data_IF_598995665723
#
_entry.id   IF_598995665723
#
_cell.length_a   1.000
_cell.length_b   1.000
_cell.length_c   1.000
_cell.angle_alpha   90.00
_cell.angle_beta   90.00
_cell.angle_gamma   90.00
#
_symmetry.space_group_name_H-M   'P 1'
#
loop_
_entity.id
_entity.type
_entity.pdbx_description
1 polymer ?
#
# COMPACT_ATOMS: atom_id res chain seq x y z
N UNK A 1 -23.81 5.28 33.93
CA UNK A 1 -22.63 4.99 33.47
C UNK A 1 -22.10 5.58 32.17
N UNK A 2 -21.27 6.42 31.69
CA UNK A 2 -20.98 6.34 30.48
C UNK A 2 -20.29 5.64 29.49
N UNK A 3 -21.55 5.23 28.91
CA UNK A 3 -21.55 4.38 27.32
C UNK A 3 -20.47 4.14 26.76
N UNK A 4 -19.93 3.37 26.20
CA UNK A 4 -18.92 2.72 25.32
C UNK A 4 -18.93 3.36 24.30
N UNK A 5 -18.90 4.08 23.78
CA UNK A 5 -19.24 4.40 22.10
C UNK A 5 -17.92 4.36 21.23
N UNK A 6 -18.01 3.88 20.01
CA UNK A 6 -17.11 3.71 18.95
C UNK A 6 -16.07 5.09 19.04
N UNK A 7 -16.52 6.26 18.95
CA UNK A 7 -15.90 7.18 19.03
C UNK A 7 -14.83 7.24 20.46
N UNK A 8 -15.52 7.11 21.29
CA UNK A 8 -14.51 7.08 22.36
C UNK A 8 -13.43 6.18 22.70
N UNK A 9 -13.77 4.92 22.08
CA UNK A 9 -12.69 3.80 21.59
C UNK A 9 -11.69 4.36 20.69
N UNK A 10 -12.20 4.99 19.47
CA UNK A 10 -11.05 5.26 18.54
C UNK A 10 -10.26 6.55 19.49
N UNK A 11 -10.82 7.52 19.99
CA UNK A 11 -10.33 8.44 20.98
C UNK A 11 -9.13 7.57 21.88
N UNK A 12 -9.35 6.84 22.78
CA UNK A 12 -8.70 6.20 23.18
C UNK A 12 -7.21 5.73 23.11
N UNK A 13 -7.47 5.18 21.41
CA UNK A 13 -6.21 4.18 20.61
C UNK A 13 -5.53 5.36 20.16
N UNK A 14 -6.25 6.69 19.54
CA UNK A 14 -5.07 7.83 19.50
C UNK A 14 -4.78 8.17 20.51
N UNK A 15 -5.30 8.21 21.81
CA UNK A 15 -4.48 9.00 23.01
C UNK A 15 -3.37 7.82 23.38
N UNK A 16 -3.58 6.91 23.60
CA UNK A 16 -2.98 6.07 24.05
C UNK A 16 -1.68 5.10 23.21
N UNK A 17 -1.78 5.11 21.60
CA UNK A 17 -1.26 4.59 21.20
C UNK A 17 -1.27 3.05 20.80
N UNK A 18 -1.94 2.54 21.59
CA UNK A 18 -2.55 1.16 21.64
C UNK A 18 -2.81 0.80 20.23
N UNK A 19 -1.94 0.32 19.44
CA UNK A 19 -2.46 -0.19 18.13
C UNK A 19 -3.59 -1.28 18.47
N UNK A 20 -4.62 -1.91 18.06
CA UNK A 20 -5.32 -3.21 18.23
C UNK A 20 -4.86 -3.74 16.81
N UNK A 21 -3.86 -3.52 16.21
CA UNK A 21 -2.38 -4.19 14.90
C UNK A 21 -1.89 -4.93 15.74
N UNK A 22 -1.49 -5.94 17.21
CA UNK A 22 -0.40 -6.37 17.49
C UNK A 22 -0.12 -7.60 17.09
N UNK A 23 -0.41 -8.01 15.99
CA UNK A 23 -0.29 -9.19 15.77
C UNK A 23 -0.18 -9.22 14.01
N UNK A 24 0.72 -9.69 13.39
CA UNK A 24 0.93 -10.01 12.10
C UNK A 24 2.01 -10.70 11.79
N UNK A 25 2.15 -10.63 10.59
CA UNK A 25 3.73 -11.35 9.57
C UNK A 25 4.45 -10.68 9.15
N UNK A 26 5.49 -11.00 9.15
CA UNK A 26 7.16 -10.22 8.05
C UNK A 26 6.77 -11.51 7.33
N UNK A 27 7.23 -11.11 6.06
CA UNK A 27 7.38 -12.13 4.98
C UNK A 27 8.38 -11.29 4.42
N UNK A 28 9.28 -12.27 3.51
CA UNK A 28 10.15 -11.28 2.38
C UNK A 28 9.86 -12.55 1.54
N UNK A 29 10.39 -11.90 0.14
CA UNK A 29 10.40 -12.62 -1.23
C UNK A 29 12.15 -12.06 -1.41
N UNK A 30 12.80 -13.22 -2.15
CA UNK A 30 13.61 -12.88 -3.28
C UNK A 30 13.81 -13.35 -4.01
N UNK A 31 14.07 -12.55 -4.93
CA UNK A 31 14.20 -12.65 -6.60
C UNK A 31 15.88 -13.15 -7.34
N UNK A 32 15.61 -13.77 -8.06
CA UNK A 32 17.18 -13.40 -9.30
C UNK A 32 17.95 -14.00 -8.50
N UNK A 33 18.21 -14.79 -7.53
CA UNK A 33 19.42 -15.66 -6.58
C UNK A 33 19.87 -14.58 -5.33
N UNK A 34 19.01 -13.18 -5.03
CA UNK A 34 19.29 -12.08 -4.45
C UNK A 34 19.56 -10.93 -4.93
N UNK A 35 19.31 -10.83 -6.18
CA UNK A 35 19.52 -9.41 -6.75
C UNK A 35 18.68 -8.04 -6.67
N UNK A 36 17.22 -8.93 -6.01
CA UNK A 36 16.16 -8.00 -5.79
C UNK A 36 15.68 -8.84 -4.29
N UNK A 37 15.03 -8.27 -3.45
CA UNK A 37 14.79 -8.90 -1.87
C UNK A 37 13.78 -7.32 -1.75
N UNK A 38 12.36 -8.14 -1.42
CA UNK A 38 11.56 -7.11 -0.55
C UNK A 38 10.84 -7.65 0.56
N UNK A 39 10.14 -7.04 1.72
CA UNK A 39 9.98 -7.33 2.60
C UNK A 39 8.56 -6.63 2.86
N UNK A 40 7.68 -7.47 3.64
CA UNK A 40 6.54 -6.65 4.20
C UNK A 40 6.02 -6.92 5.33
N UNK A 41 5.53 -5.87 6.42
CA UNK A 41 4.79 -6.12 7.54
C UNK A 41 3.50 -5.97 7.16
N UNK A 42 2.42 -7.28 7.07
CA UNK A 42 1.31 -7.23 7.49
C UNK A 42 0.68 -7.77 8.72
N UNK A 43 -0.11 -6.69 8.81
CA UNK A 43 -0.28 -6.53 10.42
C UNK A 43 -1.91 -7.41 10.39
N UNK A 44 -2.79 -7.79 11.65
CA UNK A 44 -4.04 -8.04 11.61
C UNK A 44 -4.33 -8.09 12.81
N UNK A 45 -5.42 -8.04 13.90
CA UNK A 45 -6.19 -7.84 15.19
C UNK A 45 -5.82 -8.80 16.26
N UNK A 46 -5.64 -10.36 15.48
CA UNK A 46 -5.23 -11.36 16.67
C UNK A 46 -4.46 -12.23 16.46
N UNK A 47 -3.88 -13.19 16.87
CA UNK A 47 -2.55 -13.74 16.83
C UNK A 47 -2.91 -15.29 16.15
N UNK A 48 -4.58 -15.41 16.42
CA UNK A 48 -4.90 -16.60 15.37
C UNK A 48 -4.69 -16.41 13.68
N UNK A 49 -5.75 -15.31 13.86
CA UNK A 49 -5.16 -14.68 12.02
C UNK A 49 -3.36 -14.83 11.55
N UNK A 50 -2.98 -14.30 12.36
CA UNK A 50 -1.65 -14.00 12.07
C UNK A 50 -0.47 -15.43 11.67
N UNK A 51 -0.86 -16.16 12.19
CA UNK A 51 -0.79 -17.61 12.39
C UNK A 51 -1.32 -18.60 11.23
N UNK A 52 -2.26 -17.64 10.76
CA UNK A 52 -3.19 -18.76 9.16
C UNK A 52 -2.38 -18.68 8.26
N UNK A 53 -2.13 -19.92 7.51
CA UNK A 53 -1.64 -19.99 6.39
C UNK A 53 -1.64 -19.05 5.05
N UNK A 54 -3.23 -18.64 4.96
CA UNK A 54 -3.73 -18.13 3.92
C UNK A 54 -3.20 -16.37 4.23
N UNK A 55 -2.91 -16.10 5.45
CA UNK A 55 -2.51 -14.26 6.02
C UNK A 55 -1.14 -14.56 5.70
N UNK A 56 -0.41 -15.59 6.02
CA UNK A 56 1.02 -16.06 5.31
C UNK A 56 1.35 -16.17 3.83
N UNK A 57 0.23 -16.50 2.96
CA UNK A 57 0.13 -16.68 1.72
C UNK A 57 0.09 -15.16 1.02
N UNK A 58 -0.83 -14.38 1.77
CA UNK A 58 -1.16 -13.06 1.13
C UNK A 58 0.32 -12.26 1.97
N UNK A 59 0.52 -12.27 2.66
CA UNK A 59 1.88 -11.04 3.28
C UNK A 59 3.32 -11.80 2.06
N UNK A 60 3.61 -12.98 1.62
CA UNK A 60 4.56 -13.41 0.53
C UNK A 60 3.82 -13.00 -0.60
N UNK A 61 2.60 -13.02 -1.25
CA UNK A 61 2.40 -12.67 -2.75
C UNK A 61 2.18 -10.77 -2.43
N UNK A 62 2.38 -10.11 -1.48
CA UNK A 62 2.32 -8.65 -1.45
C UNK A 62 4.04 -8.36 -1.56
N UNK A 63 4.61 -9.52 -1.13
CA UNK A 63 6.24 -9.22 -0.61
C UNK A 63 6.67 -9.32 -1.85
N UNK A 64 6.35 -10.47 -3.33
CA UNK A 64 6.54 -10.46 -4.54
C UNK A 64 6.25 -9.47 -4.99
N UNK A 65 5.24 -9.00 -5.06
CA UNK A 65 4.40 -7.88 -5.84
C UNK A 65 5.35 -6.60 -5.43
N UNK A 66 5.77 -5.75 -4.12
CA UNK A 66 6.45 -5.03 -3.81
C UNK A 66 7.79 -5.43 -4.44
N UNK A 67 8.58 -6.24 -4.53
CA UNK A 67 9.68 -6.55 -5.22
C UNK A 67 9.73 -6.51 -7.10
N UNK A 68 8.48 -6.84 -7.35
CA UNK A 68 8.19 -6.62 -8.85
C UNK A 68 7.87 -4.92 -9.12
N UNK A 69 7.46 -4.64 -8.80
CA UNK A 69 6.67 -3.00 -8.60
C UNK A 69 7.26 -2.12 -7.99
N UNK A 70 8.22 -2.10 -6.99
CA UNK A 70 8.85 -1.12 -6.47
C UNK A 70 7.74 0.35 -6.29
N UNK A 71 6.72 0.13 -5.16
CA UNK A 71 6.03 1.02 -5.05
C UNK A 71 6.57 1.65 -3.75
N UNK A 72 6.46 3.50 -4.04
CA UNK A 72 7.18 4.16 -2.71
C UNK A 72 6.30 4.33 -1.65
N UNK A 73 5.36 4.25 -1.59
CA UNK A 73 4.22 4.92 -0.74
C UNK A 73 3.39 3.66 -0.77
N UNK A 74 2.94 3.03 0.61
CA UNK A 74 1.77 2.25 0.90
C UNK A 74 0.28 2.56 0.02
N UNK A 75 0.29 4.01 0.89
CA UNK A 75 -0.97 4.52 0.18
C UNK A 75 -1.33 6.09 -0.03
N UNK A 76 -2.27 6.60 -0.40
CA UNK A 76 -2.23 8.27 -1.11
C UNK A 76 -2.10 8.88 0.15
N UNK A 77 -1.87 8.57 1.35
CA UNK A 77 -1.68 9.77 2.34
C UNK A 77 -0.43 10.29 2.88
N UNK A 78 0.60 9.20 1.75
CA UNK A 78 2.28 9.08 2.39
C UNK A 78 2.51 10.15 1.05
N UNK A 79 1.81 10.30 0.21
CA UNK A 79 2.07 11.05 -1.00
C UNK A 79 2.05 12.43 -0.35
N UNK A 80 3.42 13.45 -0.56
CA UNK A 80 3.63 14.87 -0.09
C UNK A 80 3.22 15.67 -1.14
N UNK A 81 3.33 17.16 -0.65
CA UNK A 81 2.76 17.72 -1.48
C UNK A 81 3.96 18.17 -2.20
N UNK A 82 5.55 17.74 -1.53
CA UNK A 82 6.66 17.98 -2.34
C UNK A 82 6.99 17.34 -3.88
N UNK A 83 6.21 16.18 -2.84
CA UNK A 83 6.43 14.74 -3.83
C UNK A 83 5.73 15.19 -5.40
N UNK A 84 4.03 15.45 -5.05
CA UNK A 84 3.34 15.69 -6.13
C UNK A 84 3.59 16.86 -6.92
N UNK A 85 4.50 18.33 -5.88
CA UNK A 85 5.00 19.59 -6.89
C UNK A 85 6.47 19.02 -8.09
N UNK A 86 7.15 17.92 -7.40
CA UNK A 86 8.43 17.31 -7.82
C UNK A 86 7.92 16.52 -9.42
N UNK A 87 7.02 15.39 -9.47
CA UNK A 87 6.57 14.67 -10.39
C UNK A 87 5.65 15.76 -11.15
N UNK A 88 5.00 17.05 -10.86
CA UNK A 88 4.41 17.71 -12.07
C UNK A 88 5.50 18.57 -12.98
N UNK A 89 6.68 18.98 -12.13
CA UNK A 89 7.68 19.50 -13.04
C UNK A 89 8.09 18.67 -14.04
N UNK A 90 7.70 16.98 -13.99
CA UNK A 90 8.44 16.41 -14.61
C UNK A 90 7.56 16.23 -15.94
N UNK A 91 6.46 15.98 -15.66
CA UNK A 91 5.02 16.09 -16.79
C UNK A 91 4.58 16.79 -17.25
N UNK A 92 5.03 18.43 -16.71
CA UNK A 92 4.70 19.67 -17.46
C UNK A 92 5.33 19.35 -19.17
N UNK A 93 6.77 19.52 -19.22
CA UNK A 93 7.63 19.29 -20.43
C UNK A 93 6.71 18.23 -21.24
N UNK A 94 6.38 17.21 -20.68
CA UNK A 94 5.94 15.94 -21.94
C UNK A 94 4.33 16.80 -22.21
N UNK A 95 3.07 17.80 -21.36
CA UNK A 95 2.11 18.02 -21.94
C UNK A 95 2.65 19.68 -22.79
N UNK A 96 3.74 20.02 -22.69
CA UNK A 96 3.85 21.56 -23.52
C UNK A 96 3.09 20.98 -25.13
N UNK A 97 3.34 20.11 -25.74
CA UNK A 97 2.55 19.74 -27.00
C UNK A 97 0.98 19.90 -26.93
N UNK A 98 0.40 19.59 -25.66
CA UNK A 98 -0.96 19.75 -25.37
C UNK A 98 -1.47 20.56 -25.51
N UNK A 99 -2.73 21.15 -26.61
CA UNK A 99 -3.23 21.92 -26.86
C UNK A 99 -3.81 22.53 -25.22
N UNK A 100 -3.75 24.25 -25.23
CA UNK A 100 -3.44 24.73 -23.84
C UNK A 100 -5.19 24.39 -23.32
N UNK A 101 -6.00 24.18 -23.75
CA UNK A 101 -8.02 24.18 -23.11
C UNK A 101 -7.43 22.63 -22.68
N UNK A 102 -6.34 21.83 -22.94
CA UNK A 102 -6.56 20.39 -22.77
C UNK A 102 -5.34 19.77 -21.68
N UNK A 103 -4.78 20.66 -21.41
CA UNK A 103 -3.08 20.26 -21.01
C UNK A 103 -3.11 20.22 -19.11
N UNK A 104 -4.17 20.76 -19.09
CA UNK A 104 -4.12 20.77 -17.48
C UNK A 104 -4.85 19.24 -17.04
N UNK A 105 -5.80 18.68 -17.90
CA UNK A 105 -6.05 17.45 -17.73
C UNK A 105 -5.45 16.11 -18.05
N UNK A 106 -4.85 16.88 -19.31
CA UNK A 106 -3.47 15.52 -19.81
C UNK A 106 -2.36 15.82 -18.45
N UNK A 107 -1.95 16.54 -17.82
CA UNK A 107 -1.28 16.70 -16.99
C UNK A 107 -1.66 16.25 -15.35
N UNK A 108 -3.13 16.40 -14.88
CA UNK A 108 -3.64 15.72 -14.22
C UNK A 108 -3.42 14.08 -14.11
N UNK A 109 -3.60 13.49 -15.61
CA UNK A 109 -4.24 12.28 -15.66
C UNK A 109 -2.80 11.72 -15.57
N UNK A 110 -1.88 12.12 -16.19
CA UNK A 110 -0.31 11.90 -15.99
C UNK A 110 0.12 11.58 -14.55
N UNK A 111 -0.06 12.38 -13.59
CA UNK A 111 -0.20 12.65 -12.38
C UNK A 111 -0.61 11.26 -11.60
N UNK A 112 -1.97 10.98 -11.43
CA UNK A 112 -2.49 10.19 -11.46
C UNK A 112 -2.32 8.72 -11.75
N UNK A 113 -1.89 9.14 -13.32
CA UNK A 113 -1.13 7.52 -13.49
C UNK A 113 -0.15 7.20 -12.93
N UNK A 114 0.87 7.98 -12.61
CA UNK A 114 2.40 8.09 -12.01
C UNK A 114 2.36 7.61 -10.32
N UNK A 115 1.06 8.39 -9.55
CA UNK A 115 0.79 8.20 -8.61
C UNK A 115 0.33 7.12 -8.29
N UNK A 116 -0.54 6.27 -8.85
CA UNK A 116 -1.56 4.73 -8.93
C UNK A 116 0.19 3.70 -9.41
N UNK A 117 0.77 4.00 -10.16
CA UNK A 117 2.20 3.17 -10.46
C UNK A 117 3.18 3.30 -9.02
N UNK A 118 2.48 4.32 -8.24
CA UNK A 118 3.86 4.12 -7.14
C UNK A 118 3.23 3.88 -5.89
N UNK A 119 1.87 4.01 -5.80
CA UNK A 119 1.19 3.82 -4.51
C UNK A 119 0.61 1.90 -4.15
N UNK A 120 1.49 1.46 -3.78
CA UNK A 120 1.30 -0.16 -3.37
C UNK A 120 -0.58 -0.55 -3.41
N UNK A 121 -1.17 -0.04 -2.72
CA UNK A 121 -2.79 -0.13 -2.54
C UNK A 121 -3.47 0.31 -3.58
N UNK A 122 -3.02 1.08 -4.64
CA UNK A 122 -3.69 1.54 -5.89
C UNK A 122 -3.27 0.28 -7.18
N UNK A 123 -1.67 -0.35 -6.70
CA UNK A 123 -1.47 -1.12 -7.96
C UNK A 123 -2.17 -2.22 -8.05
N UNK A 124 -2.68 -2.52 -9.40
CA UNK A 124 -2.87 -4.12 -9.92
C UNK A 124 -2.15 -4.64 -9.73
N UNK A 125 -2.39 -6.07 -8.96
CA UNK A 125 -2.11 -7.30 -8.28
C UNK A 125 -0.73 -8.29 -9.40
N UNK A 126 0.03 -7.89 -9.49
CA UNK A 126 0.71 -8.93 -10.38
C UNK A 126 1.02 -10.22 -10.88
N UNK A 127 -0.04 -11.26 -10.02
CA UNK A 127 -0.61 -12.42 -10.41
C UNK A 127 -1.91 -12.08 -10.69
N UNK A 128 -2.69 -11.32 -10.33
CA UNK A 128 -3.87 -11.45 -10.99
C UNK A 128 -4.51 -9.32 -11.50
N UNK A 129 -4.23 -8.62 -12.30
CA UNK A 129 -4.10 -7.63 -12.29
C UNK A 129 -5.44 -7.16 -12.30
N UNK A 130 -6.91 -7.82 -12.39
CA UNK A 130 -7.87 -7.45 -11.93
C UNK A 130 -8.32 -6.94 -10.97
N UNK A 131 -7.13 -7.25 -10.17
CA UNK A 131 -7.97 -7.24 -8.66
C UNK A 131 -6.93 -6.10 -7.74
N UNK A 132 -6.83 -5.17 -7.44
CA UNK A 132 -5.88 -4.30 -6.90
C UNK A 132 -5.14 -4.86 -5.58
N UNK A 133 -3.88 -4.68 -4.92
CA UNK A 133 -3.92 -4.76 -3.51
C UNK A 133 -4.71 -4.45 -2.66
N UNK A 134 -5.17 -3.21 -2.29
CA UNK A 134 -6.46 -3.05 -1.50
C UNK A 134 -7.15 -3.62 -2.15
N UNK A 135 -8.33 -4.59 -3.12
CA UNK A 135 -8.93 -5.41 -2.92
C UNK A 135 -8.50 -6.40 -2.51
N UNK A 136 -7.05 -6.77 -2.11
CA UNK A 136 -6.37 -8.42 -2.04
C UNK A 136 -7.21 -8.07 -0.02
N UNK A 137 -6.50 -6.82 0.51
CA UNK A 137 -6.71 -6.43 1.69
C UNK A 137 -7.83 -6.15 2.49
N UNK A 138 -9.05 -5.84 1.48
CA UNK A 138 -10.02 -6.07 1.70
C UNK A 138 -10.98 -6.93 1.52
N UNK A 139 -10.56 -8.03 0.93
CA UNK A 139 -10.75 -9.64 0.55
C UNK A 139 -10.36 -10.49 1.83
N UNK A 140 -9.21 -10.13 2.17
CA UNK A 140 -8.81 -10.94 3.60
C UNK A 140 -9.59 -10.67 4.96
N UNK A 141 -9.41 -8.84 5.01
CA UNK A 141 -10.24 -8.55 6.24
C UNK A 141 -11.71 -8.51 6.25
N UNK A 142 -12.38 -8.96 5.10
CA UNK A 142 -14.18 -9.47 5.14
C UNK A 142 -13.79 -11.09 5.55
N UNK A 143 -12.70 -11.84 5.11
CA UNK A 143 -12.59 -13.05 5.45
C UNK A 143 -12.25 -13.43 6.94
N UNK A 144 -11.44 -12.52 7.28
CA UNK A 144 -11.08 -13.14 8.90
C UNK A 144 -11.88 -12.37 9.51
N UNK A 145 -12.66 -11.53 9.32
CA UNK A 145 -13.41 -10.79 10.19
C UNK A 145 -13.10 -9.65 10.91
N UNK A 146 -11.76 -9.26 10.62
CA UNK A 146 -10.95 -8.35 11.51
C UNK A 146 -10.28 -7.77 10.01
N UNK A 147 -9.46 -6.48 10.63
CA UNK A 147 -8.78 -5.87 9.68
C UNK A 147 -7.47 -6.46 9.40
N UNK A 148 -7.01 -6.39 8.11
CA UNK A 148 -5.82 -6.57 7.58
C UNK A 148 -5.04 -5.39 6.55
N UNK A 149 -4.09 -5.12 7.54
CA UNK A 149 -3.31 -3.90 6.19
C UNK A 149 -1.70 -4.18 6.17
N UNK A 150 -0.66 -3.43 5.04
CA UNK A 150 -0.21 -3.22 5.03
C UNK A 150 0.78 -2.16 6.09
N UNK A 151 1.61 -2.22 6.88
CA UNK A 151 2.07 -1.51 7.74
C UNK A 151 3.85 -0.66 7.46
N UNK A 152 4.33 -1.78 6.94
CA UNK A 152 5.58 -1.53 6.21
C UNK A 152 5.78 -2.41 5.06
N UNK A 153 6.62 -1.75 4.33
CA UNK A 153 7.27 -2.37 3.15
C UNK A 153 9.08 -2.20 3.40
N UNK A 154 9.97 -3.20 2.25
CA UNK A 154 10.92 -2.24 2.39
C UNK A 154 11.29 -3.38 0.54
N UNK A 155 12.41 -2.60 0.00
CA UNK A 155 12.57 -2.95 -1.12
C UNK A 155 14.13 -2.37 -1.26
N UNK A 156 15.35 -3.81 -1.98
CA UNK A 156 16.39 -3.76 -2.07
C UNK A 156 17.21 -4.12 -3.37
N UNK A 157 17.66 -3.44 -4.01
CA UNK A 157 18.10 -4.06 -5.18
C UNK A 157 19.53 -3.43 -5.38
N UNK A 158 20.90 -4.40 -6.44
CA UNK A 158 21.45 -4.18 -6.28
C UNK A 158 21.94 -3.56 -7.75
N UNK A 159 20.49 -3.05 -8.64
CA UNK A 159 20.68 -1.84 -10.04
C UNK A 159 19.89 -0.97 -9.40
#
# INVERSE_FOLDING_TARGET
>A
MADITTETIKQLRDLTGVSIMQWGIAAAYTHAGGQVVAAVVLACETDFVSKNELFGTLAYDIAMHVAAMDPIWINRKEVTDADTAAARSVFEKEVANVPEANRQKALDGKLDGFIKERVLLDQPFVKDPSRTIQGLLDEASQKFGEKVEVVRIERLSVK
#
